data_IF_020527542295
#
_entry.id   IF_020527542295
#
_cell.length_a   1.000
_cell.length_b   1.000
_cell.length_c   1.000
_cell.angle_alpha   90.00
_cell.angle_beta   90.00
_cell.angle_gamma   90.00
#
_symmetry.space_group_name_H-M   'P 1'
#
loop_
_entity.id
_entity.type
_entity.pdbx_description
1 polymer ?
#
# COMPACT_ATOMS: atom_id res chain seq x y z
N UNK A 1 -38.87 -0.02 -34.93
CA UNK A 1 -38.24 1.52 -34.42
C UNK A 1 -37.23 1.01 -33.14
N UNK A 2 -36.48 1.09 -32.88
CA UNK A 2 -35.54 2.01 -32.50
C UNK A 2 -35.78 3.45 -32.12
N UNK A 3 -35.42 4.03 -30.67
CA UNK A 3 -34.04 3.82 -30.10
C UNK A 3 -33.82 4.51 -28.87
N UNK A 4 -33.06 4.33 -27.92
CA UNK A 4 -31.74 4.49 -27.46
C UNK A 4 -31.97 5.50 -25.88
N UNK A 5 -31.59 5.26 -25.46
CA UNK A 5 -30.13 6.33 -24.10
C UNK A 5 -31.07 7.58 -23.84
N UNK A 6 -30.48 7.49 -22.10
CA UNK A 6 -28.97 7.57 -21.67
C UNK A 6 -29.26 7.42 -20.26
N UNK A 7 -28.14 7.65 -19.64
CA UNK A 7 -27.80 7.28 -17.89
C UNK A 7 -27.48 9.03 -17.93
N UNK A 8 -28.11 9.34 -16.52
CA UNK A 8 -27.34 10.75 -15.81
C UNK A 8 -27.10 10.34 -14.09
N UNK A 9 -25.66 10.32 -14.04
CA UNK A 9 -25.52 10.57 -12.78
C UNK A 9 -25.50 11.26 -11.72
N UNK A 10 -25.43 11.17 -10.35
CA UNK A 10 -25.51 12.45 -9.49
C UNK A 10 -23.99 13.21 -9.50
N UNK A 11 -24.15 13.78 -9.67
CA UNK A 11 -22.40 14.96 -9.52
C UNK A 11 -22.67 15.31 -7.94
N UNK A 12 -21.86 15.02 -7.64
CA UNK A 12 -20.70 15.37 -6.06
C UNK A 12 -20.20 16.69 -6.12
N UNK A 13 -20.59 17.57 -6.42
CA UNK A 13 -19.54 19.11 -5.93
C UNK A 13 -19.63 18.93 -4.82
N UNK A 14 -17.38 19.35 -4.96
CA UNK A 14 -16.71 20.06 -4.57
C UNK A 14 -17.08 20.35 -2.67
N UNK A 15 -16.54 20.06 -2.13
CA UNK A 15 -15.85 21.01 -0.72
C UNK A 15 -14.78 20.29 -0.65
N UNK A 16 -13.31 20.91 -1.48
CA UNK A 16 -12.44 21.09 -1.44
C UNK A 16 -11.83 22.24 -1.35
N UNK A 17 -10.57 22.52 -0.10
CA UNK A 17 -10.32 23.64 0.12
C UNK A 17 -10.19 24.57 0.86
N UNK A 18 -8.88 23.86 2.08
CA UNK A 18 -8.81 25.24 2.95
C UNK A 18 -7.27 23.72 3.76
N UNK A 19 -6.42 23.22 2.86
CA UNK A 19 -5.13 22.87 3.78
C UNK A 19 -4.56 23.83 4.26
N UNK A 20 -4.87 24.00 5.49
CA UNK A 20 -3.28 24.68 6.34
C UNK A 20 -3.46 23.45 7.64
N UNK A 21 -2.63 22.74 8.57
CA UNK A 21 -2.60 22.11 9.38
C UNK A 21 -2.82 23.43 10.53
N UNK A 22 -3.68 23.13 11.49
CA UNK A 22 -3.92 24.25 12.20
C UNK A 22 -2.60 24.47 12.92
N UNK A 23 -1.99 25.45 12.84
CA UNK A 23 -0.74 26.11 13.99
C UNK A 23 -0.80 25.90 15.43
N UNK A 24 -2.21 26.27 15.83
CA UNK A 24 -2.46 26.22 17.59
C UNK A 24 -3.42 25.35 17.29
N UNK A 25 -3.82 24.18 18.19
CA UNK A 25 -4.72 23.37 18.31
C UNK A 25 -5.44 24.08 19.91
N UNK A 26 -6.95 24.71 19.84
CA UNK A 26 -7.19 25.38 20.81
C UNK A 26 -7.59 24.16 21.65
N UNK A 27 -7.09 24.94 22.97
CA UNK A 27 -7.91 25.03 24.61
C UNK A 27 -7.60 23.68 25.10
N UNK A 28 -6.88 22.96 26.25
CA UNK A 28 -6.80 21.96 26.68
C UNK A 28 -7.95 21.14 27.40
N UNK A 29 -9.19 21.80 26.91
CA UNK A 29 -10.47 20.66 27.45
C UNK A 29 -10.93 20.00 25.94
N UNK A 30 -10.85 20.53 24.86
CA UNK A 30 -10.94 20.02 23.56
C UNK A 30 -10.07 18.45 23.63
N UNK A 31 -9.22 18.50 24.23
CA UNK A 31 -7.49 17.58 23.88
C UNK A 31 -8.38 16.00 24.52
N UNK A 32 -9.27 16.05 25.43
CA UNK A 32 -10.33 14.47 25.87
C UNK A 32 -11.06 14.29 24.43
N UNK A 33 -11.60 15.10 23.88
CA UNK A 33 -12.53 14.34 22.78
C UNK A 33 -11.83 13.35 21.73
N UNK A 34 -12.27 12.08 22.07
CA UNK A 34 -12.02 10.72 21.48
C UNK A 34 -11.34 10.90 19.78
N UNK A 35 -9.73 11.35 20.03
CA UNK A 35 -9.15 11.16 19.22
C UNK A 35 -9.21 9.75 19.03
N UNK A 36 -9.58 9.12 17.89
CA UNK A 36 -9.73 7.69 17.01
C UNK A 36 -8.39 8.04 16.38
N UNK A 37 -6.84 7.09 16.50
CA UNK A 37 -5.83 7.14 16.26
C UNK A 37 -6.32 6.26 14.99
N UNK A 38 -7.13 5.78 14.46
CA UNK A 38 -7.23 4.74 13.41
C UNK A 38 -7.81 5.88 12.41
N UNK A 39 -8.79 6.67 12.55
CA UNK A 39 -9.78 7.84 12.25
C UNK A 39 -8.30 9.03 11.53
N UNK A 40 -7.52 9.59 12.42
CA UNK A 40 -6.70 10.07 12.57
C UNK A 40 -5.87 9.68 11.33
N UNK A 41 -5.27 8.50 11.35
CA UNK A 41 -4.28 8.13 10.48
C UNK A 41 -4.75 7.62 9.20
N UNK A 42 -5.92 7.62 8.94
CA UNK A 42 -7.07 7.15 7.81
C UNK A 42 -6.99 8.86 6.84
N UNK A 43 -7.59 9.67 7.61
CA UNK A 43 -7.33 11.28 7.19
C UNK A 43 -6.37 11.52 6.52
N UNK A 44 -4.82 11.47 7.51
CA UNK A 44 -3.43 12.06 7.40
C UNK A 44 -3.23 10.97 5.70
N UNK A 45 -3.21 9.58 5.97
CA UNK A 45 -3.16 8.99 4.39
C UNK A 45 -3.62 9.09 3.25
N UNK A 46 -5.06 9.88 3.10
CA UNK A 46 -5.86 9.31 2.36
C UNK A 46 -5.71 9.70 1.04
N UNK A 47 -4.67 11.45 0.69
CA UNK A 47 -4.41 11.81 -0.47
C UNK A 47 -3.21 10.89 -1.28
N UNK A 48 -2.02 10.47 -0.48
CA UNK A 48 -1.42 9.81 -0.72
C UNK A 48 -1.55 8.46 -1.62
N UNK A 49 -2.77 7.74 -0.40
CA UNK A 49 -3.07 6.69 -0.84
C UNK A 49 -3.81 6.57 -2.06
N UNK A 50 -4.78 7.57 -2.30
CA UNK A 50 -4.81 8.08 -3.82
C UNK A 50 -4.05 8.52 -4.90
N UNK A 51 -3.19 8.97 -4.42
CA UNK A 51 -1.70 9.58 -5.33
C UNK A 51 -1.10 7.90 -5.88
N UNK A 52 -1.12 6.82 -4.68
CA UNK A 52 -0.25 5.60 -5.20
C UNK A 52 -1.82 4.91 -6.06
N UNK A 53 -2.73 4.63 -5.86
CA UNK A 53 -3.68 4.12 -6.63
C UNK A 53 -3.97 4.54 -8.54
N UNK A 54 -3.53 6.14 -8.48
CA UNK A 54 -3.53 6.71 -9.57
C UNK A 54 -1.73 6.65 -9.58
N UNK A 55 -0.76 5.62 -9.43
CA UNK A 55 0.63 5.80 -10.01
C UNK A 55 0.82 4.97 -11.00
N UNK A 56 1.49 5.42 -12.00
CA UNK A 56 1.85 4.21 -12.87
C UNK A 56 1.51 3.06 -13.00
N UNK A 57 2.46 2.93 -11.78
CA UNK A 57 2.61 0.92 -11.53
C UNK A 57 0.87 -0.04 -11.49
N UNK A 58 0.47 1.15 -10.41
CA UNK A 58 -0.80 0.57 -10.20
C UNK A 58 -2.17 0.57 -11.27
N UNK A 59 -1.64 1.86 -12.33
CA UNK A 59 -2.79 2.10 -13.59
C UNK A 59 -2.23 0.67 -14.47
N UNK A 60 -0.73 0.84 -14.16
CA UNK A 60 -0.60 -0.81 -15.44
C UNK A 60 -1.01 -1.73 -15.05
N UNK A 61 -0.98 -2.19 -13.91
CA UNK A 61 -1.51 -3.24 -13.57
C UNK A 61 -3.71 -3.84 -13.47
N UNK A 62 -4.09 -2.39 -13.74
CA UNK A 62 -5.36 -2.48 -13.81
C UNK A 62 -5.44 -2.26 -15.70
N UNK A 63 -4.89 -2.32 -16.57
CA UNK A 63 -4.75 -1.78 -18.11
C UNK A 63 -5.11 -2.77 -18.82
N UNK A 64 -5.88 -2.02 -19.98
CA UNK A 64 -6.56 -3.14 -20.68
C UNK A 64 -5.69 -4.09 -21.27
N UNK A 65 -4.64 -3.44 -21.51
CA UNK A 65 -3.62 -4.02 -22.55
C UNK A 65 -2.75 -5.02 -21.81
N UNK A 66 -2.42 -4.86 -20.48
CA UNK A 66 -1.66 -5.66 -19.41
C UNK A 66 -1.58 -6.93 -20.11
N UNK A 67 -0.59 -7.64 -20.59
CA UNK A 67 0.01 -8.94 -21.17
C UNK A 67 1.62 -9.18 -20.18
N UNK A 68 1.44 -10.54 -20.07
CA UNK A 68 2.09 -11.14 -18.85
C UNK A 68 3.76 -10.63 -19.45
N UNK A 69 5.05 -10.00 -20.29
CA UNK A 69 5.77 -9.58 -20.02
C UNK A 69 5.62 -8.28 -18.89
N UNK A 70 4.43 -7.55 -19.42
CA UNK A 70 4.42 -6.22 -18.52
C UNK A 70 4.06 -6.78 -17.29
N UNK A 71 3.08 -7.32 -16.83
CA UNK A 71 3.55 -7.91 -15.98
C UNK A 71 4.56 -9.04 -14.74
N UNK A 72 5.03 -9.36 -15.85
CA UNK A 72 6.51 -9.64 -14.89
C UNK A 72 7.63 -8.37 -14.96
N UNK A 73 7.30 -7.14 -15.73
CA UNK A 73 8.33 -6.14 -15.55
C UNK A 73 7.94 -5.30 -14.19
N UNK A 74 6.21 -5.28 -13.96
CA UNK A 74 5.88 -4.75 -12.74
C UNK A 74 6.04 -5.42 -11.40
N UNK A 75 5.69 -6.48 -11.18
CA UNK A 75 6.78 -7.68 -10.27
C UNK A 75 7.93 -7.24 -10.18
N UNK A 76 8.94 -7.38 -11.29
CA UNK A 76 10.38 -7.16 -11.11
C UNK A 76 10.96 -5.62 -10.29
N UNK A 77 10.18 -4.54 -11.07
CA UNK A 77 10.29 -3.26 -10.14
C UNK A 77 9.28 -3.16 -8.63
N UNK A 78 8.26 -3.81 -7.98
CA UNK A 78 8.03 -4.43 -6.95
C UNK A 78 9.38 -4.72 -6.37
N UNK A 79 9.45 -6.10 -6.51
CA UNK A 79 10.81 -7.04 -6.03
C UNK A 79 12.06 -5.96 -5.98
N UNK A 80 12.18 -4.84 -6.41
CA UNK A 80 13.31 -4.07 -5.80
C UNK A 80 13.28 -3.15 -4.98
N UNK A 81 11.67 -3.17 -4.28
CA UNK A 81 11.55 -2.22 -3.07
C UNK A 81 10.47 -2.69 -2.26
N UNK A 82 10.14 -3.51 -2.45
CA UNK A 82 9.15 -4.66 -1.18
C UNK A 82 10.21 -5.30 -0.53
N UNK A 83 10.69 -6.31 -0.69
CA UNK A 83 11.68 -7.11 0.22
C UNK A 83 12.88 -5.96 1.03
N UNK A 84 13.46 -4.73 0.54
CA UNK A 84 13.96 -4.06 1.23
C UNK A 84 13.00 -3.69 2.19
N UNK A 85 11.92 -3.20 2.25
CA UNK A 85 10.96 -2.34 3.25
C UNK A 85 10.71 -3.38 4.02
N UNK A 86 10.17 -4.59 3.68
CA UNK A 86 9.58 -5.62 4.53
C UNK A 86 10.88 -6.32 5.36
N UNK A 87 12.02 -6.54 5.09
CA UNK A 87 13.00 -6.49 6.06
C UNK A 87 13.85 -5.54 7.02
N UNK A 88 13.41 -3.90 6.92
CA UNK A 88 13.86 -2.85 7.90
C UNK A 88 12.87 -3.12 8.73
N UNK A 89 11.64 -3.23 8.17
CA UNK A 89 10.11 -3.35 8.98
C UNK A 89 10.25 -4.42 10.24
N UNK A 90 10.69 -5.68 9.53
CA UNK A 90 11.01 -6.60 10.25
C UNK A 90 12.37 -6.79 11.68
N UNK A 91 13.43 -6.46 10.94
CA UNK A 91 14.43 -5.88 11.73
C UNK A 91 14.04 -5.08 13.15
N UNK A 92 13.23 -3.79 12.65
CA UNK A 92 12.88 -2.77 13.59
C UNK A 92 11.54 -3.45 14.69
N UNK A 93 10.55 -4.13 13.81
CA UNK A 93 9.78 -5.45 15.10
C UNK A 93 10.36 -5.94 15.91
N UNK A 94 11.68 -6.62 15.40
CA UNK A 94 12.26 -7.38 16.20
C UNK A 94 12.88 -6.89 17.32
N UNK A 95 13.48 -5.67 16.93
CA UNK A 95 14.22 -4.90 18.35
C UNK A 95 13.57 -4.11 19.18
N UNK A 96 12.10 -3.81 18.61
CA UNK A 96 10.90 -3.19 19.33
C UNK A 96 9.95 -4.71 20.61
N UNK A 97 10.66 -6.11 19.60
CA UNK A 97 9.74 -7.30 20.66
C UNK A 97 8.11 -6.89 19.87
N UNK A 98 7.94 -6.81 18.80
CA UNK A 98 6.87 -6.40 18.22
C UNK A 98 6.32 -7.09 16.22
N UNK A 99 6.76 -8.21 16.56
CA UNK A 99 6.95 -8.89 15.08
C UNK A 99 4.98 -9.48 14.98
N UNK A 100 4.43 -9.23 15.92
CA UNK A 100 3.00 -9.51 15.61
C UNK A 100 2.11 -8.51 14.84
N UNK A 101 2.89 -6.97 14.80
CA UNK A 101 2.37 -6.13 14.12
C UNK A 101 2.06 -6.13 12.67
N UNK A 102 3.21 -6.85 12.04
CA UNK A 102 3.85 -6.61 10.47
C UNK A 102 2.78 -8.00 10.18
N UNK A 103 2.27 -7.68 9.04
CA UNK A 103 0.61 -8.52 8.19
C UNK A 103 1.83 -9.32 7.74
N UNK A 104 1.64 -10.84 7.11
CA UNK A 104 2.42 -11.57 6.41
C UNK A 104 2.99 -10.86 5.12
N UNK A 105 4.66 -10.68 4.69
CA UNK A 105 5.34 -10.18 3.74
C UNK A 105 4.72 -10.19 2.84
N UNK A 106 4.38 -11.63 1.78
CA UNK A 106 4.29 -11.80 0.48
C UNK A 106 5.90 -11.92 -0.33
N UNK A 107 6.78 -11.35 0.33
CA UNK A 107 7.68 -11.21 -0.29
C UNK A 107 8.37 -12.56 -0.73
N UNK A 108 8.28 -13.98 -0.27
CA UNK A 108 8.79 -15.36 -0.96
C UNK A 108 8.05 -15.55 -2.00
N UNK A 109 6.20 -14.95 -1.81
CA UNK A 109 5.34 -15.26 -3.21
C UNK A 109 5.82 -14.17 -4.07
N UNK A 110 6.03 -13.81 -4.22
CA UNK A 110 6.81 -12.28 -5.11
C UNK A 110 7.64 -13.19 -5.87
N UNK A 111 8.94 -13.55 -4.95
CA UNK A 111 10.11 -14.09 -5.47
C UNK A 111 9.76 -15.47 -6.27
N UNK A 112 9.09 -16.22 -5.57
CA UNK A 112 7.94 -17.54 -6.07
C UNK A 112 6.86 -16.97 -7.74
N UNK A 113 6.36 -15.92 -7.82
CA UNK A 113 5.73 -15.76 -9.29
C UNK A 113 6.24 -15.18 -9.76
N UNK A 114 7.69 -14.13 -9.88
CA UNK A 114 8.85 -14.15 -10.63
C UNK A 114 9.71 -14.98 -10.87
N UNK A 115 9.99 -16.11 -10.28
CA UNK A 115 10.06 -17.00 -10.85
C UNK A 115 9.62 -17.91 -11.69
N UNK A 116 8.38 -18.26 -11.53
CA UNK A 116 7.11 -19.12 -12.34
C UNK A 116 7.46 -18.44 -13.53
N UNK A 117 7.22 -16.84 -13.49
CA UNK A 117 7.39 -16.16 -15.54
C UNK A 117 8.25 -16.02 -15.96
N UNK A 118 9.40 -16.16 -15.09
CA UNK A 118 10.88 -15.99 -15.82
C UNK A 118 10.66 -18.01 -16.47
N UNK A 119 10.32 -18.76 -16.02
CA UNK A 119 10.30 -20.37 -16.36
C UNK A 119 9.09 -20.71 -17.27
N UNK A 120 8.28 -20.04 -17.26
CA UNK A 120 7.29 -19.63 -18.56
C UNK A 120 7.77 -18.38 -19.88
N UNK A 121 9.12 -18.04 -19.47
CA UNK A 121 9.84 -17.55 -20.61
C UNK A 121 9.48 -15.52 -20.73
N UNK A 122 8.82 -15.74 -19.51
CA UNK A 122 8.36 -14.43 -19.66
C UNK A 122 9.77 -13.52 -19.19
N UNK A 123 11.14 -12.99 -19.72
CA UNK A 123 12.25 -12.53 -19.09
C UNK A 123 11.93 -11.02 -18.73
N UNK A 124 12.18 -10.53 -17.87
CA UNK A 124 12.67 -8.89 -17.23
C UNK A 124 13.92 -8.68 -17.04
N UNK A 125 14.64 -7.61 -17.47
CA UNK A 125 15.74 -7.30 -17.41
C UNK A 125 15.77 -6.95 -15.81
N UNK A 126 16.96 -7.86 -15.05
CA UNK A 126 17.06 -7.65 -13.55
C UNK A 126 16.50 -5.90 -12.98
N UNK A 127 15.69 -6.02 -12.26
CA UNK A 127 15.67 -4.25 -11.62
C UNK A 127 17.08 -3.88 -11.47
N UNK A 128 16.96 -3.26 -12.19
CA UNK A 128 18.75 -2.14 -11.43
C UNK A 128 18.35 -2.11 -10.01
N UNK A 129 19.56 -2.72 -9.11
CA UNK A 129 19.60 -2.26 -7.49
C UNK A 129 19.65 -1.38 -7.24
N UNK A 130 18.19 -1.38 -7.13
CA UNK A 130 17.51 0.16 -5.61
C UNK A 130 18.09 -0.05 -4.14
N UNK A 131 18.46 -1.74 -4.46
CA UNK A 131 18.74 -2.30 -2.99
C UNK A 131 20.34 -1.36 -2.11
N UNK A 132 20.80 -0.06 -2.64
CA UNK A 132 21.94 0.77 -2.42
C UNK A 132 20.75 1.38 -1.33
N UNK A 133 20.69 0.84 -0.01
CA UNK A 133 19.69 1.31 0.83
C UNK A 133 18.91 1.81 1.19
N UNK A 134 17.54 1.35 0.79
CA UNK A 134 16.32 2.12 1.36
C UNK A 134 16.36 1.78 2.89
N UNK A 135 16.05 3.58 3.30
CA UNK A 135 16.67 3.34 4.65
C UNK A 135 15.30 3.77 5.11
N UNK A 136 14.51 3.07 5.56
CA UNK A 136 13.41 3.43 6.60
C UNK A 136 13.68 4.58 7.77
N UNK A 137 12.86 5.53 7.46
CA UNK A 137 12.97 6.63 8.94
C UNK A 137 12.66 5.88 10.26
N UNK A 138 13.54 6.28 10.86
CA UNK A 138 13.95 5.80 12.01
C UNK A 138 12.87 6.64 13.20
N UNK A 139 12.36 5.66 13.74
CA UNK A 139 11.30 6.21 14.81
C UNK A 139 11.01 5.00 16.38
N UNK A 140 10.05 5.69 17.20
CA UNK A 140 9.15 4.73 18.03
C UNK A 140 8.51 3.16 17.65
N UNK A 141 7.73 2.72 18.64
CA UNK A 141 6.50 1.90 18.13
C UNK A 141 5.49 2.78 17.59
N UNK A 142 5.06 3.76 17.93
CA UNK A 142 3.70 4.36 17.26
C UNK A 142 3.82 4.33 15.16
N UNK A 143 5.48 4.53 15.45
CA UNK A 143 5.59 4.88 14.16
C UNK A 143 6.09 3.63 13.11
N UNK A 144 6.51 2.86 13.65
CA UNK A 144 6.36 1.15 13.15
C UNK A 144 4.70 0.87 13.24
N UNK A 145 4.12 1.12 14.13
CA UNK A 145 2.39 0.54 13.92
C UNK A 145 1.85 1.45 12.93
N UNK A 146 1.91 2.73 12.69
CA UNK A 146 1.95 3.26 11.40
C UNK A 146 2.04 3.04 10.09
N UNK A 147 3.54 2.59 9.94
CA UNK A 147 3.95 1.93 8.70
C UNK A 147 3.22 0.12 8.63
N UNK A 148 3.00 -0.26 9.21
CA UNK A 148 2.51 -2.12 9.72
C UNK A 148 1.48 -1.51 8.99
N UNK A 149 0.45 -0.69 9.48
CA UNK A 149 -0.94 -0.22 9.05
C UNK A 149 -0.80 -0.05 7.62
N UNK A 150 0.12 0.53 7.02
CA UNK A 150 0.04 0.89 5.60
C UNK A 150 0.54 -0.57 5.01
N UNK A 151 1.18 -1.21 5.20
CA UNK A 151 1.45 -2.41 4.48
C UNK A 151 0.45 -3.13 4.66
N UNK A 152 -0.53 -3.21 5.33
CA UNK A 152 -1.80 -3.91 5.85
C UNK A 152 -2.63 -3.08 4.47
N UNK A 153 -2.53 -2.49 4.56
CA UNK A 153 -3.80 -1.31 3.42
C UNK A 153 -3.36 -2.24 2.19
N UNK A 154 -2.17 -2.03 1.88
CA UNK A 154 -1.36 -2.01 0.41
C UNK A 154 -1.69 -3.70 -0.02
N UNK A 155 -1.48 -4.15 0.91
CA UNK A 155 -1.79 -6.06 0.46
C UNK A 155 -2.87 -6.00 0.34
N UNK A 156 -4.03 -5.31 1.13
CA UNK A 156 -5.55 -5.17 0.72
C UNK A 156 -6.10 -4.86 -0.45
N UNK A 157 -5.36 -3.82 -0.67
CA UNK A 157 -5.51 -3.12 -2.19
C UNK A 157 -4.77 -4.33 -3.35
N UNK A 158 -3.87 -5.00 -3.53
CA UNK A 158 -3.64 -6.08 -3.95
C UNK A 158 -4.22 -6.95 -4.24
N UNK A 159 -5.08 -7.82 -3.21
CA UNK A 159 -5.72 -8.21 -2.98
C UNK A 159 -7.06 -7.95 -4.11
N UNK A 160 -7.26 -6.49 -3.89
CA UNK A 160 -8.59 -6.15 -5.18
C UNK A 160 -8.56 -5.77 -6.24
N UNK A 161 -6.92 -5.87 -7.21
CA UNK A 161 -6.35 -5.99 -7.89
C UNK A 161 -6.36 -7.16 -8.73
N UNK A 162 -5.72 -8.07 -8.04
CA UNK A 162 -5.45 -9.68 -8.35
C UNK A 162 -7.05 -10.13 -8.99
N UNK A 163 -8.01 -10.24 -8.52
CA UNK A 163 -8.94 -10.60 -9.79
C UNK A 163 -8.94 -10.12 -11.59
N UNK A 164 -8.64 -9.25 -11.41
CA UNK A 164 -8.55 -7.96 -12.45
C UNK A 164 -7.15 -8.32 -13.81
N UNK A 165 -5.97 -9.11 -12.67
CA UNK A 165 -4.82 -9.73 -13.44
C UNK A 165 -5.18 -11.20 -13.84
N UNK A 166 -5.72 -11.86 -13.52
CA UNK A 166 -6.15 -13.07 -13.26
C UNK A 166 -6.93 -12.98 -14.45
N UNK A 167 -8.09 -12.26 -14.79
CA UNK A 167 -9.03 -12.20 -15.57
C UNK A 167 -8.30 -11.98 -17.24
N UNK A 168 -7.38 -11.51 -16.99
CA UNK A 168 -6.59 -10.74 -18.07
C UNK A 168 -5.09 -11.36 -18.52
N UNK A 169 -5.09 -12.21 -17.42
CA UNK A 169 -3.46 -12.69 -18.21
C UNK A 169 -3.58 -14.23 -17.91
N UNK A 170 -5.02 -14.77 -17.72
CA UNK A 170 -5.30 -16.29 -17.28
C UNK A 170 -3.86 -16.90 -16.31
N UNK A 171 -3.60 -16.59 -15.52
CA UNK A 171 -2.93 -17.24 -14.73
C UNK A 171 -3.29 -17.96 -13.45
N UNK A 172 -3.02 -19.35 -13.25
CA UNK A 172 -3.33 -20.20 -12.82
C UNK A 172 -2.17 -20.50 -11.35
N UNK A 173 -2.20 -20.31 -10.48
CA UNK A 173 -1.47 -20.89 -9.29
C UNK A 173 -0.73 -19.67 -9.04
N UNK A 174 0.81 -20.26 -9.39
CA UNK A 174 2.20 -19.84 -8.95
C UNK A 174 1.96 -18.18 -10.48
N UNK A 175 2.38 -17.34 -10.02
CA UNK A 175 2.54 -16.52 -10.95
C UNK A 175 1.34 -15.12 -10.24
N UNK A 176 0.40 -15.44 -9.45
CA UNK A 176 -0.40 -14.42 -8.59
C UNK A 176 -0.49 -14.55 -7.09
N UNK A 177 0.71 -15.22 -6.33
CA UNK A 177 0.23 -15.96 -5.08
C UNK A 177 0.82 -14.56 -4.23
N UNK A 178 1.03 -13.11 -4.94
CA UNK A 178 1.57 -12.10 -3.78
C UNK A 178 0.42 -11.58 -3.76
N UNK A 179 -0.51 -11.04 -4.54
CA UNK A 179 -1.79 -10.69 -4.66
C UNK A 179 -2.79 -11.68 -3.48
N UNK A 180 -2.27 -13.17 -4.14
CA UNK A 180 -3.43 -14.11 -3.59
C UNK A 180 -2.90 -14.74 -2.40
N UNK A 181 -2.81 -14.30 -0.66
CA UNK A 181 -2.26 -15.57 -0.15
C UNK A 181 -3.29 -16.21 0.38
N UNK A 182 -2.66 -17.41 0.29
CA UNK A 182 -3.13 -18.59 0.64
C UNK A 182 -3.88 -18.84 1.67
N UNK A 183 -3.03 -18.02 2.95
CA UNK A 183 -3.37 -17.66 4.66
C UNK A 183 -4.35 -16.97 4.59
N UNK A 184 -5.69 -15.99 3.24
CA UNK A 184 -7.11 -15.71 3.32
C UNK A 184 -6.99 -14.07 3.18
N UNK A 185 -7.70 -13.52 3.27
CA UNK A 185 -7.69 -12.06 3.05
C UNK A 185 -6.70 -11.35 3.90
N UNK A 186 -6.33 -10.44 3.64
CA UNK A 186 -5.57 -9.40 4.03
C UNK A 186 -6.09 -8.18 4.78
N UNK A 187 -6.46 -8.16 6.07
CA UNK A 187 -7.30 -7.44 6.66
C UNK A 187 -6.43 -5.52 6.49
N UNK A 188 -6.89 -5.06 5.74
CA UNK A 188 -6.74 -3.37 5.46
C UNK A 188 -6.98 -2.31 6.64
N UNK A 189 -6.16 -1.30 6.73
CA UNK A 189 -6.93 -0.16 7.92
C UNK A 189 -8.09 0.39 7.89
N UNK A 190 -9.21 -0.52 6.88
CA UNK A 190 -10.72 -0.23 7.23
C UNK A 190 -11.08 -1.36 8.31
N UNK A 191 -10.35 -2.55 8.48
CA UNK A 191 -10.84 -3.57 9.42
C UNK A 191 -10.86 -3.11 10.31
N UNK A 192 -12.22 -4.01 11.44
CA UNK A 192 -12.02 -3.83 13.12
C UNK A 192 -11.05 -4.39 13.52
N UNK A 193 -10.39 -5.01 13.32
CA UNK A 193 -8.85 -5.27 13.72
C UNK A 193 -7.92 -4.47 13.92
N UNK A 194 -7.59 -3.44 12.64
CA UNK A 194 -6.94 -2.41 12.62
C UNK A 194 -7.23 -1.44 13.28
N UNK A 195 -8.50 -0.91 12.72
CA UNK A 195 -9.34 -0.16 13.96
C UNK A 195 -9.03 -0.38 15.58
N UNK A 196 -9.37 -1.35 16.04
CA UNK A 196 -9.44 -1.52 17.03
C UNK A 196 -7.60 -1.24 17.76
N UNK A 197 -6.61 -2.10 17.02
CA UNK A 197 -5.85 -1.44 17.46
C UNK A 197 -5.16 -0.41 17.27
N UNK A 198 -5.27 0.35 16.30
CA UNK A 198 -4.62 1.66 15.93
C UNK A 198 -4.85 2.46 17.11
N UNK A 199 -6.61 2.73 17.56
CA UNK A 199 -7.05 3.58 18.38
C UNK A 199 -6.61 2.81 20.03
N UNK A 200 -6.50 1.96 19.89
CA UNK A 200 -5.81 1.21 21.80
C UNK A 200 -4.09 1.58 21.94
N UNK A 201 -3.68 1.70 20.57
CA UNK A 201 -1.79 1.78 20.82
C UNK A 201 -1.94 3.68 20.40
N UNK A 202 -2.98 3.96 19.72
CA UNK A 202 -2.75 5.72 19.62
C UNK A 202 -3.38 6.58 20.71
N UNK A 203 -3.39 6.21 21.61
CA UNK A 203 -3.93 7.26 22.56
C UNK A 203 -3.36 8.41 23.34
N UNK A 204 -2.29 8.84 23.01
CA UNK A 204 -1.69 10.14 22.71
C UNK A 204 -1.38 10.97 21.20
N UNK A 205 -1.42 12.26 21.22
CA UNK A 205 -1.29 12.57 20.44
C UNK A 205 0.08 12.83 19.34
N UNK A 206 1.20 13.01 20.55
CA UNK A 206 2.56 12.42 19.77
C UNK A 206 2.69 10.89 19.75
N UNK A 207 1.94 10.00 19.88
CA UNK A 207 1.90 8.62 19.14
C UNK A 207 1.09 8.73 17.83
N UNK A 208 0.34 9.35 17.89
CA UNK A 208 -0.52 9.61 16.22
C UNK A 208 -0.24 10.44 15.72
N UNK A 209 0.93 11.61 15.99
CA UNK A 209 1.69 11.84 15.07
C UNK A 209 2.93 11.30 14.60
N UNK A 210 3.61 10.24 15.59
CA UNK A 210 4.50 9.02 15.40
C UNK A 210 4.31 8.35 14.31
N UNK A 211 2.81 7.53 14.38
CA UNK A 211 2.55 6.81 13.60
C UNK A 211 1.95 7.65 12.29
N UNK A 212 1.49 8.47 12.03
CA UNK A 212 1.04 9.37 11.22
C UNK A 212 2.54 9.36 10.22
N UNK A 213 3.57 9.98 10.69
CA UNK A 213 4.88 10.53 10.30
C UNK A 213 5.25 8.87 9.42
N UNK A 214 5.19 7.77 10.06
CA UNK A 214 5.69 6.51 10.14
C UNK A 214 5.07 6.16 8.37
N UNK A 215 3.44 6.29 8.72
CA UNK A 215 2.61 5.43 7.52
C UNK A 215 2.81 6.93 6.08
N UNK A 216 3.07 8.09 6.44
CA UNK A 216 3.45 8.81 5.44
C UNK A 216 4.55 8.66 4.69
N UNK A 217 6.01 8.41 5.64
CA UNK A 217 6.84 8.12 4.65
C UNK A 217 7.30 7.15 4.38
N UNK A 218 6.49 5.93 4.93
CA UNK A 218 6.82 4.66 3.91
C UNK A 218 5.80 4.95 2.23
N UNK A 219 4.55 5.48 2.75
CA UNK A 219 3.87 5.91 1.29
C UNK A 219 4.73 6.31 0.33
N UNK A 220 5.41 7.89 0.52
CA UNK A 220 6.12 8.98 -0.24
C UNK A 220 7.17 7.61 -0.71
N UNK A 221 7.99 6.98 -0.10
CA UNK A 221 8.86 6.13 -0.61
C UNK A 221 8.55 5.28 -1.28
N UNK A 222 6.94 4.45 -1.79
CA UNK A 222 6.65 3.91 -2.26
C UNK A 222 6.90 4.62 -3.61
N UNK A 223 6.06 5.79 -3.34
CA UNK A 223 5.49 6.70 -4.43
C UNK A 223 7.10 6.88 -5.12
N UNK A 224 8.01 7.25 -4.66
CA UNK A 224 9.19 7.24 -4.93
C UNK A 224 9.94 6.58 -6.28
N UNK A 225 9.42 4.87 -5.27
CA UNK A 225 10.31 3.92 -6.20
C UNK A 225 9.16 3.03 -7.66
N UNK A 226 8.08 2.92 -7.16
CA UNK A 226 7.11 2.51 -8.02
C UNK A 226 6.46 3.59 -8.98
N UNK A 227 7.51 4.50 -9.72
CA UNK A 227 7.33 5.20 -10.84
C UNK A 227 6.59 4.51 -11.96
N UNK A 228 7.01 3.68 -12.42
CA UNK A 228 6.88 3.32 -13.86
C UNK A 228 5.88 3.53 -14.82
N UNK A 229 5.33 4.14 -15.45
CA UNK A 229 4.96 4.47 -16.76
C UNK A 229 5.17 3.17 -17.46
N UNK A 230 4.60 2.60 -17.26
CA UNK A 230 4.73 1.87 -18.57
C UNK A 230 4.89 2.37 -20.16
N UNK A 231 6.67 2.48 -20.42
CA UNK A 231 6.50 3.09 -21.68
C UNK A 231 6.53 2.06 -22.54
N UNK A 232 5.48 2.33 -23.86
CA UNK A 232 5.65 0.99 -24.99
C UNK A 232 6.82 1.14 -25.44
N UNK A 233 7.38 0.40 -25.69
CA UNK A 233 8.66 0.28 -26.69
C UNK A 233 8.18 0.05 -28.05
#
# INVERSE_FOLDING_TARGET
>A
MLTTHAAGAPVIHAAMLEARLPEQLPNRAAEELLFSGSEALRLATRERLVALEHSGFWQSLLHPELDRPAYAQLLQQLSGVWPPIMRALRERAAALGRDEWLPPTGTARLLADLSCLRRLGHLCPEAAPTARRLELPRGDQSHLLGMAAMVAELLAQGQRVAPHVDARLGLSGEGRSFFLPKDGPVEGLRSALWRHRLDQQLRTRAACESAIRGAVGLLDLLLQHLRSAWVQA
#
